data_IF_813021735458
#
_entry.id   IF_813021735458
#
_cell.length_a   1.000
_cell.length_b   1.000
_cell.length_c   1.000
_cell.angle_alpha   90.00
_cell.angle_beta   90.00
_cell.angle_gamma   90.00
#
_symmetry.space_group_name_H-M   'P 1'
#
loop_
_entity.id
_entity.type
_entity.pdbx_description
1 polymer ?
#
# COMPACT_ATOMS: atom_id res chain seq x y z
N UNK A 1 18.12 11.48 -6.97
CA UNK A 1 17.24 11.82 -6.83
C UNK A 1 16.11 10.71 -6.91
N UNK A 2 16.80 9.89 -5.93
CA UNK A 2 15.77 8.55 -6.04
C UNK A 2 14.94 8.49 -4.61
N UNK A 3 13.99 9.09 -4.58
CA UNK A 3 12.58 8.93 -3.30
C UNK A 3 12.29 7.02 -3.07
N UNK A 4 13.08 6.51 -2.96
CA UNK A 4 12.90 5.27 -2.34
C UNK A 4 11.87 5.45 -1.31
N UNK A 5 11.00 5.02 -1.03
CA UNK A 5 9.94 4.94 0.11
C UNK A 5 10.28 3.75 1.13
N UNK A 6 11.46 3.35 1.23
CA UNK A 6 12.33 1.86 2.01
C UNK A 6 11.29 1.86 3.11
N UNK A 7 10.41 2.35 3.18
CA UNK A 7 9.01 2.15 4.66
C UNK A 7 7.65 1.58 4.05
N UNK A 8 7.99 1.92 3.36
CA UNK A 8 5.76 2.03 2.25
C UNK A 8 6.16 1.32 1.39
N UNK A 9 5.30 -0.05 1.30
CA UNK A 9 5.36 -0.63 0.17
C UNK A 9 4.94 -2.34 0.78
N UNK A 10 5.28 -2.57 1.83
CA UNK A 10 5.07 -3.68 2.48
C UNK A 10 4.00 -4.25 2.30
N UNK A 11 2.96 -3.82 2.07
CA UNK A 11 1.61 -4.49 2.16
C UNK A 11 0.83 -4.47 0.80
N UNK A 12 1.63 -4.05 -0.45
CA UNK A 12 1.05 -4.42 -1.65
C UNK A 12 1.45 -5.77 -1.91
N UNK A 13 0.09 -6.45 -2.52
CA UNK A 13 0.31 -7.81 -2.96
C UNK A 13 -0.26 -8.32 -3.90
N UNK A 14 0.02 -8.68 -5.26
CA UNK A 14 -0.08 -9.45 -6.40
C UNK A 14 -0.61 -10.92 -6.37
N UNK A 15 -1.83 -11.52 -6.59
CA UNK A 15 -2.08 -12.59 -6.80
C UNK A 15 -1.75 -12.64 -8.80
N UNK A 16 -1.14 -13.23 -9.41
CA UNK A 16 -0.70 -13.33 -10.42
C UNK A 16 -1.63 -14.97 -11.20
N UNK A 17 -2.69 -15.74 -10.27
CA UNK A 17 -3.40 -16.29 -11.21
C UNK A 17 -4.43 -15.90 -11.27
N UNK A 18 -5.09 -14.55 -10.13
CA UNK A 18 -6.54 -13.61 -10.90
C UNK A 18 -6.09 -12.86 -11.48
N UNK A 19 -4.84 -12.33 -11.91
CA UNK A 19 -4.06 -11.17 -12.93
C UNK A 19 -4.85 -11.39 -14.25
N UNK A 20 -5.61 -11.29 -15.11
CA UNK A 20 -5.93 -11.48 -16.45
C UNK A 20 -5.50 -10.37 -17.34
N UNK A 21 -4.06 -9.85 -17.01
CA UNK A 21 -3.36 -9.10 -17.86
C UNK A 21 -4.26 -7.58 -18.14
N UNK A 22 -5.08 -7.21 -17.82
CA UNK A 22 -5.73 -5.76 -17.96
C UNK A 22 -4.75 -4.71 -18.20
N UNK A 23 -3.95 -4.28 -17.68
CA UNK A 23 -3.23 -2.93 -17.63
C UNK A 23 -3.17 -1.71 -16.71
N UNK A 24 -4.10 -2.00 -16.26
CA UNK A 24 -4.98 -0.74 -14.78
C UNK A 24 -4.27 -0.11 -14.39
N UNK A 25 -3.77 -1.58 -13.58
CA UNK A 25 -2.46 -1.18 -12.70
C UNK A 25 -1.11 -0.24 -12.79
N UNK A 26 -0.78 -0.33 -14.45
CA UNK A 26 0.28 0.10 -15.15
C UNK A 26 -0.11 2.05 -15.01
N UNK A 27 -1.48 1.78 -15.39
CA UNK A 27 -2.14 2.82 -15.64
C UNK A 27 -2.34 3.78 -15.01
N UNK A 28 -2.74 3.29 -13.88
CA UNK A 28 -3.13 4.48 -12.22
C UNK A 28 -1.99 4.71 -11.29
N UNK A 29 -0.86 3.90 -11.96
CA UNK A 29 0.26 4.03 -11.26
C UNK A 29 1.20 5.01 -11.26
N UNK A 30 0.96 6.03 -10.96
CA UNK A 30 2.03 7.53 -10.97
C UNK A 30 3.49 6.94 -10.63
N UNK A 31 3.71 5.88 -9.66
CA UNK A 31 5.39 5.63 -9.22
C UNK A 31 5.87 4.82 -10.49
N UNK A 32 4.79 4.40 -11.14
CA UNK A 32 5.53 3.13 -12.02
C UNK A 32 5.85 2.07 -11.34
N UNK A 33 5.36 1.35 -10.69
CA UNK A 33 5.59 0.27 -9.65
C UNK A 33 5.38 -1.32 -10.08
N UNK A 34 4.75 -0.92 -11.07
CA UNK A 34 4.44 -2.21 -11.68
C UNK A 34 5.10 -2.17 -13.54
N UNK A 35 5.75 -3.21 -13.81
CA UNK A 35 5.76 -4.31 -14.89
C UNK A 35 5.09 -4.81 -15.62
N UNK A 36 4.99 -5.36 -16.88
CA UNK A 36 3.80 -6.16 -17.75
C UNK A 36 5.04 -7.67 -18.38
N UNK A 37 5.09 -8.29 -18.42
CA UNK A 37 5.89 -9.80 -18.46
C UNK A 37 4.61 -10.74 -18.72
N UNK A 38 4.75 -11.58 -20.23
CA UNK A 38 4.15 -12.77 -20.35
C UNK A 38 2.58 -12.63 -20.21
N UNK A 39 1.72 -11.74 -20.45
CA UNK A 39 0.54 -11.13 -20.18
C UNK A 39 0.05 -11.04 -19.06
N UNK A 40 0.85 -10.51 -18.09
CA UNK A 40 0.50 -10.21 -16.83
C UNK A 40 1.25 -9.60 -15.94
N UNK A 41 0.82 -8.79 -15.09
CA UNK A 41 1.04 -7.48 -14.34
C UNK A 41 2.53 -8.46 -13.62
N UNK A 42 3.30 -7.62 -12.97
CA UNK A 42 4.56 -7.69 -11.85
C UNK A 42 4.74 -6.34 -11.69
N UNK A 43 5.11 -6.98 -10.14
CA UNK A 43 5.66 -5.81 -9.37
C UNK A 43 7.37 -5.42 -9.60
N UNK A 44 7.70 -4.29 -10.02
CA UNK A 44 8.91 -4.01 -10.46
C UNK A 44 9.88 -3.32 -9.46
N UNK A 45 9.33 -2.56 -8.61
CA UNK A 45 9.94 -1.88 -7.79
C UNK A 45 8.50 -1.23 -6.75
N UNK A 46 9.11 -2.58 -5.76
CA UNK A 46 8.43 -2.00 -4.29
C UNK A 46 8.15 -1.06 -3.31
N UNK A 47 9.86 -0.66 -3.66
CA UNK A 47 9.64 0.25 -2.69
C UNK A 47 9.71 1.97 -3.43
N UNK A 48 8.94 2.44 -4.55
CA UNK A 48 8.14 3.11 -4.85
C UNK A 48 6.60 2.89 -4.51
N UNK A 49 6.41 2.22 -4.28
CA UNK A 49 4.86 2.12 -3.80
C UNK A 49 4.43 3.07 -2.30
N UNK A 50 3.82 3.98 -2.41
CA UNK A 50 3.35 4.99 -1.70
C UNK A 50 1.78 4.54 -1.11
N UNK A 51 1.85 3.07 -1.42
CA UNK A 51 0.30 2.52 -0.71
C UNK A 51 -0.94 3.00 -0.96
N UNK A 52 -1.04 3.83 -1.91
CA UNK A 52 -2.05 5.06 -2.05
C UNK A 52 -3.36 3.82 -2.70
N UNK A 53 -3.55 2.55 -3.14
CA UNK A 53 -4.75 2.21 -2.92
C UNK A 53 -5.51 2.13 -4.24
N UNK A 54 -4.53 2.92 -5.33
CA UNK A 54 -5.17 3.09 -6.62
C UNK A 54 -5.04 1.95 -7.64
N UNK A 55 -4.15 1.18 -7.55
CA UNK A 55 -3.93 -0.04 -8.21
C UNK A 55 -4.94 -1.29 -7.76
N UNK A 56 -5.49 -1.22 -6.01
CA UNK A 56 -6.36 -2.61 -6.17
C UNK A 56 -7.70 -1.67 -6.30
N UNK A 57 -7.75 -0.98 -5.89
CA UNK A 57 -9.22 0.00 -6.82
C UNK A 57 -9.85 -0.12 -8.23
N UNK A 58 -8.66 0.17 -9.23
CA UNK A 58 -9.01 -0.28 -10.46
C UNK A 58 -8.87 -1.49 -10.86
N UNK A 59 -8.15 -2.85 -9.95
CA UNK A 59 -8.56 -3.85 -10.76
C UNK A 59 -9.89 -4.51 -10.77
N UNK A 60 -10.25 -5.02 -11.76
CA UNK A 60 -11.73 -5.53 -12.20
C UNK A 60 -11.79 -6.63 -11.72
N UNK A 61 -10.71 -7.66 -11.64
CA UNK A 61 -10.83 -9.09 -10.66
C UNK A 61 -9.81 -9.12 -9.37
N UNK A 62 -9.82 -7.90 -8.77
CA UNK A 62 -8.87 -7.67 -7.50
C UNK A 62 -7.89 -8.91 -7.20
N UNK A 63 -7.12 -8.54 -8.44
CA UNK A 63 -5.54 -9.29 -8.06
C UNK A 63 -4.99 -8.75 -7.42
N UNK A 64 -5.19 -7.59 -6.93
CA UNK A 64 -4.21 -6.72 -6.62
C UNK A 64 -4.58 -6.33 -4.77
N UNK A 65 -3.93 -6.25 -3.97
CA UNK A 65 -4.09 -5.70 -2.24
C UNK A 65 -3.24 -5.14 -1.69
N UNK A 66 -3.44 -3.70 -0.96
CA UNK A 66 -2.63 -3.05 -0.35
C UNK A 66 -3.21 -2.39 0.30
N UNK A 67 -2.58 -2.08 1.76
CA UNK A 67 -3.16 -2.04 2.36
C UNK A 67 -3.16 -0.10 2.63
N UNK A 68 -4.12 0.42 2.00
CA UNK A 68 -4.59 1.95 1.98
C UNK A 68 -4.76 2.29 3.31
N UNK A 69 -3.91 2.94 4.01
CA UNK A 69 -4.15 4.26 4.54
C UNK A 69 -2.94 4.77 4.54
N UNK A 70 -2.72 5.89 5.38
CA UNK A 70 -1.66 6.74 5.83
C UNK A 70 -0.74 6.42 6.88
N UNK A 71 -0.53 5.06 6.49
CA UNK A 71 0.03 3.75 7.98
C UNK A 71 1.46 4.99 8.65
N UNK A 72 2.27 5.03 7.57
CA UNK A 72 3.19 5.51 8.24
C UNK A 72 3.15 7.36 8.24
N UNK A 73 2.72 8.28 7.46
CA UNK A 73 2.26 9.43 7.14
C UNK A 73 1.80 9.36 8.46
N UNK A 74 0.59 9.39 9.07
CA UNK A 74 -0.70 9.82 10.03
C UNK A 74 0.37 9.73 11.17
N UNK A 75 1.23 8.12 11.27
CA UNK A 75 1.73 7.86 12.27
C UNK A 75 2.93 8.61 12.98
N UNK A 76 3.41 9.25 11.89
CA UNK A 76 4.99 10.25 11.90
C UNK A 76 4.24 11.85 12.43
N UNK A 77 3.10 12.26 11.60
CA UNK A 77 1.87 13.40 11.96
C UNK A 77 1.56 13.37 13.40
N UNK A 78 0.96 12.32 13.32
CA UNK A 78 0.84 12.13 14.81
C UNK A 78 1.22 11.46 15.90
N UNK A 79 3.17 10.78 15.65
CA UNK A 79 4.03 10.78 16.61
C UNK A 79 4.67 12.18 17.01
N UNK A 80 4.53 13.37 15.90
CA UNK A 80 5.14 14.71 16.11
C UNK A 80 4.11 15.42 16.81
N UNK A 81 2.86 15.05 16.47
CA UNK A 81 1.67 16.18 17.10
C UNK A 81 1.01 15.42 19.13
N UNK A 82 1.31 14.12 18.89
CA UNK A 82 0.98 13.55 20.04
C UNK A 82 2.36 13.15 21.08
N UNK A 83 3.41 13.19 20.39
CA UNK A 83 4.99 12.86 21.57
C UNK A 83 4.85 11.44 21.68
N UNK A 84 4.30 10.66 20.68
CA UNK A 84 3.85 9.03 20.95
C UNK A 84 4.67 8.22 20.12
N UNK A 85 5.17 7.52 20.12
CA UNK A 85 6.08 6.17 19.00
C UNK A 85 5.14 5.84 18.14
N UNK A 86 5.29 6.21 16.77
CA UNK A 86 4.88 5.37 15.79
C UNK A 86 4.46 3.67 15.80
N UNK A 87 4.06 2.86 16.60
CA UNK A 87 3.98 1.33 16.91
C UNK A 87 2.99 0.88 15.53
N UNK A 88 3.15 -0.53 14.96
CA UNK A 88 2.36 -0.76 14.63
C UNK A 88 2.13 -2.15 15.14
N UNK A 89 2.29 -1.79 16.49
CA UNK A 89 2.03 -3.37 17.33
C UNK A 89 -0.02 -3.67 17.55
N UNK A 90 -0.14 -4.14 16.93
CA UNK A 90 -1.57 -5.55 16.96
C UNK A 90 -1.48 -5.99 18.05
N UNK A 91 -1.66 -5.51 19.15
CA UNK A 91 -1.85 -5.71 20.15
C UNK A 91 -3.43 -5.85 20.96
N UNK A 92 -3.93 -6.88 21.32
CA UNK A 92 -5.67 -6.57 21.41
C UNK A 92 -5.84 -6.75 22.53
N UNK A 93 -5.36 -5.23 23.44
CA UNK A 93 -5.77 -4.55 24.38
C UNK A 93 -5.73 -3.01 24.89
N UNK A 94 -6.81 -2.97 25.54
CA UNK A 94 -7.45 -2.12 25.61
C UNK A 94 -7.74 -0.24 25.46
N UNK A 95 -8.74 0.55 25.31
CA UNK A 95 -8.52 2.02 25.87
C UNK A 95 -8.50 2.87 24.85
N UNK A 96 -9.87 3.01 24.05
CA UNK A 96 -10.18 3.90 23.46
C UNK A 96 -9.63 5.17 23.38
N UNK A 97 -9.62 5.25 21.33
CA UNK A 97 -10.29 6.89 21.30
C UNK A 97 -10.60 6.88 19.79
N UNK A 98 -11.29 7.36 19.30
CA UNK A 98 -12.20 7.07 18.10
C UNK A 98 -11.62 7.20 17.30
N UNK A 99 -11.61 6.06 15.97
CA UNK A 99 -12.23 5.87 14.40
C UNK A 99 -10.65 5.94 13.87
N UNK A 100 -9.73 5.12 13.70
CA UNK A 100 -9.37 4.71 12.55
C UNK A 100 -9.38 3.14 12.74
N UNK A 101 -10.38 2.53 11.89
CA UNK A 101 -10.71 1.05 12.45
C UNK A 101 -9.57 0.33 11.58
N UNK A 102 -8.61 0.01 12.92
CA UNK A 102 -8.19 -1.64 12.39
C UNK A 102 -9.17 -2.83 12.82
N UNK A 103 -9.83 -3.29 11.87
CA UNK A 103 -10.89 -3.93 11.70
C UNK A 103 -12.18 -3.55 10.63
#
# INVERSE_FOLDING_TARGET
MEFRYILAGQSLTLDTEKCIGCLMCCEVCPHNVFSFAEGKARIADRGRCMECGACARNCPVSALTVTSGVGCTAAVIGGLLKGGEPNCDCDCGTAKSKKVRCC
#
